data_IF_488629315922
#
_entry.id   IF_488629315922
#
_cell.length_a   1.000
_cell.length_b   1.000
_cell.length_c   1.000
_cell.angle_alpha   90.00
_cell.angle_beta   90.00
_cell.angle_gamma   90.00
#
_symmetry.space_group_name_H-M   'P 1'
#
loop_
_entity.id
_entity.type
_entity.pdbx_description
1 polymer ?
#
# COMPACT_ATOMS: atom_id res chain seq x y z
N UNK A 1 19.28 4.66 43.83
CA UNK A 1 19.67 6.06 44.17
C UNK A 1 20.67 6.76 43.14
N UNK A 2 19.81 8.00 42.66
CA UNK A 2 20.59 8.85 41.22
C UNK A 2 21.25 9.52 42.32
N UNK A 3 22.55 9.58 42.39
CA UNK A 3 23.83 10.79 42.30
C UNK A 3 23.81 11.99 41.90
N UNK A 4 23.02 13.08 42.20
CA UNK A 4 23.76 14.57 41.79
C UNK A 4 24.56 14.66 42.73
N UNK A 5 25.93 15.73 42.16
CA UNK A 5 26.71 15.65 43.05
C UNK A 5 27.06 17.33 41.65
N UNK A 6 26.50 18.58 42.85
CA UNK A 6 27.08 19.79 41.82
C UNK A 6 28.54 20.57 42.52
N UNK A 7 29.34 21.37 42.22
CA UNK A 7 30.23 22.02 43.14
C UNK A 7 29.36 23.52 42.90
N UNK A 8 29.41 23.69 44.37
CA UNK A 8 28.48 25.23 44.65
C UNK A 8 29.69 25.95 44.64
N UNK A 9 29.89 27.47 43.48
CA UNK A 9 30.68 28.01 43.39
C UNK A 9 30.26 29.37 44.52
N UNK A 10 29.45 28.99 45.19
CA UNK A 10 29.46 30.55 46.14
C UNK A 10 27.83 29.50 47.30
N UNK A 11 27.67 30.04 48.61
CA UNK A 11 26.61 29.89 49.20
C UNK A 11 25.25 29.99 49.18
N UNK A 12 24.88 31.11 47.60
CA UNK A 12 23.82 31.52 47.04
C UNK A 12 23.92 32.07 45.42
N UNK A 13 25.17 31.33 44.94
CA UNK A 13 24.82 31.81 43.43
C UNK A 13 24.46 30.05 43.03
N UNK A 14 23.71 30.16 41.79
CA UNK A 14 23.56 28.87 41.00
C UNK A 14 24.88 28.88 40.11
N UNK A 15 25.40 29.75 39.76
CA UNK A 15 26.63 29.67 38.74
C UNK A 15 27.65 28.03 39.19
N UNK A 16 27.88 26.81 38.50
CA UNK A 16 28.10 25.70 38.86
C UNK A 16 28.28 25.03 37.88
N UNK A 17 28.87 23.93 37.56
CA UNK A 17 28.77 22.63 37.04
C UNK A 17 28.45 21.40 37.54
N UNK A 18 27.41 21.26 37.08
CA UNK A 18 26.20 20.09 37.83
C UNK A 18 26.86 19.13 36.97
N UNK A 19 26.85 17.85 37.80
CA UNK A 19 27.01 16.62 37.08
C UNK A 19 26.07 15.76 37.65
N UNK A 20 25.71 14.44 36.99
CA UNK A 20 24.60 13.30 37.19
C UNK A 20 25.67 11.85 36.73
N UNK A 21 25.58 10.99 37.33
CA UNK A 21 26.88 9.87 36.89
C UNK A 21 25.78 8.42 36.61
N UNK A 22 25.91 7.99 35.78
CA UNK A 22 25.42 6.37 36.23
C UNK A 22 26.05 5.55 37.17
N UNK A 23 25.07 4.42 37.42
CA UNK A 23 25.62 3.31 38.56
C UNK A 23 26.91 2.92 38.03
N UNK A 24 27.80 2.68 36.90
CA UNK A 24 28.95 2.51 37.30
C UNK A 24 30.29 3.86 37.03
N UNK A 25 29.53 4.73 37.78
CA UNK A 25 30.23 5.44 38.14
C UNK A 25 30.91 6.79 37.00
N UNK A 26 30.13 6.95 35.65
CA UNK A 26 30.35 7.52 34.06
C UNK A 26 29.53 8.57 34.35
N UNK A 27 30.34 9.72 33.77
CA UNK A 27 28.91 11.12 33.98
C UNK A 27 27.87 10.88 33.11
N UNK A 28 26.48 11.15 33.66
CA UNK A 28 25.91 10.78 32.39
C UNK A 28 24.98 12.23 31.60
N UNK A 29 25.10 13.37 32.42
CA UNK A 29 24.93 14.60 32.02
C UNK A 29 25.74 15.59 32.90
N UNK A 30 25.84 16.68 32.29
CA UNK A 30 26.99 17.79 32.66
C UNK A 30 25.87 19.69 31.96
N UNK A 31 25.48 20.27 33.54
CA UNK A 31 25.21 21.51 33.31
C UNK A 31 25.78 22.43 33.41
N UNK A 32 26.71 23.22 32.72
CA UNK A 32 27.54 24.35 33.19
C UNK A 32 26.60 25.88 32.64
N UNK A 33 26.29 26.28 33.79
CA UNK A 33 25.16 27.41 33.68
C UNK A 33 25.90 28.99 34.06
N UNK A 34 26.00 29.79 33.34
CA UNK A 34 26.17 31.23 33.81
C UNK A 34 25.24 31.96 33.97
N UNK A 35 24.97 32.44 35.40
CA UNK A 35 24.07 33.68 35.52
C UNK A 35 23.50 34.73 35.19
N UNK A 36 24.90 35.44 34.61
CA UNK A 36 25.06 36.73 34.03
C UNK A 36 24.71 37.00 32.80
N UNK A 37 25.04 35.74 32.18
CA UNK A 37 24.71 35.85 30.83
C UNK A 37 23.67 34.79 29.90
N UNK A 38 22.55 34.07 31.21
CA UNK A 38 22.15 33.33 31.47
C UNK A 38 21.68 32.32 30.86
N UNK A 39 23.00 31.47 30.26
CA UNK A 39 23.50 30.52 29.15
C UNK A 39 23.93 29.61 29.90
N UNK A 40 23.29 28.23 29.85
CA UNK A 40 23.98 26.95 30.07
C UNK A 40 24.08 25.73 28.83
N UNK A 41 25.82 25.35 29.17
CA UNK A 41 26.56 24.50 28.37
C UNK A 41 25.67 23.53 28.84
N UNK A 42 25.05 22.12 28.12
CA UNK A 42 24.38 21.16 28.21
C UNK A 42 25.18 20.41 27.48
N UNK A 43 25.70 19.04 27.75
CA UNK A 43 26.16 17.47 27.74
C UNK A 43 25.74 16.57 27.86
N UNK A 44 25.80 15.68 27.51
CA UNK A 44 24.92 14.20 27.97
C UNK A 44 25.75 13.14 27.23
N UNK A 45 26.12 11.96 28.05
CA UNK A 45 26.41 11.17 27.37
C UNK A 45 26.00 9.59 27.39
N UNK A 46 26.32 8.63 26.91
CA UNK A 46 26.30 7.36 26.81
C UNK A 46 26.70 6.29 27.89
N UNK A 47 25.74 5.30 28.60
CA UNK A 47 26.57 4.56 29.61
C UNK A 47 27.99 3.93 29.39
N UNK A 48 28.43 3.88 27.87
CA UNK A 48 29.80 3.70 27.32
C UNK A 48 30.86 4.61 27.77
N UNK A 49 30.39 6.33 27.93
CA UNK A 49 31.25 7.37 28.03
C UNK A 49 31.42 8.33 26.79
N UNK A 50 30.61 7.56 25.77
CA UNK A 50 31.35 8.46 24.37
C UNK A 50 29.77 9.59 24.19
N UNK A 51 29.72 10.74 24.10
CA UNK A 51 29.11 11.79 23.92
C UNK A 51 27.56 11.27 23.16
N UNK A 52 26.74 11.96 23.66
CA UNK A 52 24.97 11.81 23.07
C UNK A 52 24.60 12.91 23.04
N UNK A 53 24.96 13.91 23.45
CA UNK A 53 24.38 14.87 22.61
C UNK A 53 25.18 16.22 23.75
N UNK A 54 25.12 17.59 22.65
CA UNK A 54 25.48 18.89 23.46
C UNK A 54 25.25 20.15 22.86
N UNK A 55 24.63 21.04 23.27
CA UNK A 55 24.18 22.72 22.96
C UNK A 55 24.42 23.52 24.27
N UNK A 56 23.46 24.59 24.04
CA UNK A 56 23.38 25.35 25.14
C UNK A 56 22.32 25.94 24.93
N UNK A 57 21.62 25.85 26.41
CA UNK A 57 20.53 26.81 26.32
C UNK A 57 20.50 28.45 26.86
N UNK A 58 19.78 29.13 26.65
CA UNK A 58 19.42 30.76 26.99
C UNK A 58 18.10 30.72 27.51
N UNK A 59 18.13 31.51 28.52
CA UNK A 59 17.00 31.37 29.21
C UNK A 59 16.20 30.32 29.87
N UNK A 60 17.10 29.03 29.96
CA UNK A 60 16.11 27.69 29.60
C UNK A 60 15.42 26.78 28.60
N UNK A 61 15.42 27.34 27.43
CA UNK A 61 15.46 27.63 26.10
C UNK A 61 16.38 27.41 25.05
N UNK A 62 16.99 25.83 24.55
CA UNK A 62 17.95 25.43 23.84
C UNK A 62 17.86 26.43 22.26
N UNK A 63 19.44 26.87 22.52
CA UNK A 63 19.53 27.98 21.14
C UNK A 63 20.93 27.67 20.77
N UNK A 64 21.46 28.06 19.43
CA UNK A 64 22.93 28.08 18.97
C UNK A 64 22.44 26.87 18.23
N UNK A 65 24.02 26.17 18.34
CA UNK A 65 24.38 24.58 17.62
C UNK A 65 24.54 23.53 18.61
N UNK A 66 23.13 22.84 18.16
CA UNK A 66 23.34 21.33 18.78
C UNK A 66 23.74 19.96 18.39
N UNK A 67 24.67 19.43 18.85
CA UNK A 67 24.81 18.08 18.02
C UNK A 67 24.30 16.58 18.91
N UNK A 68 24.02 15.53 18.43
CA UNK A 68 23.89 14.59 18.11
C UNK A 68 24.59 13.55 18.40
N UNK A 69 24.81 12.73 18.82
CA UNK A 69 25.84 11.42 18.74
C UNK A 69 25.00 10.01 18.55
N UNK A 70 25.46 9.16 17.92
CA UNK A 70 25.03 7.84 18.09
C UNK A 70 25.79 6.40 19.24
N UNK A 71 25.70 6.11 20.22
CA UNK A 71 25.93 5.06 20.53
C UNK A 71 27.64 4.72 19.91
N UNK A 72 28.26 4.26 18.62
CA UNK A 72 28.78 4.22 18.74
C UNK A 72 30.37 5.44 18.08
N UNK A 73 29.68 6.31 18.35
CA UNK A 73 30.26 7.81 18.65
C UNK A 73 29.97 8.73 17.32
N UNK A 74 29.45 8.29 16.26
CA UNK A 74 29.23 8.79 14.90
C UNK A 74 28.29 9.54 15.42
N UNK A 75 28.22 11.11 14.08
CA UNK A 75 27.49 11.99 14.53
C UNK A 75 25.70 11.59 13.86
N UNK A 76 25.38 11.94 14.71
CA UNK A 76 23.66 11.62 14.72
C UNK A 76 22.96 12.54 13.87
N UNK A 77 22.76 14.07 14.57
CA UNK A 77 21.93 14.66 13.94
C UNK A 77 22.93 16.01 14.21
N UNK A 78 22.69 17.44 13.81
CA UNK A 78 23.26 18.63 13.86
C UNK A 78 22.60 19.22 13.27
N UNK A 79 21.90 20.57 13.72
CA UNK A 79 21.55 21.65 13.41
C UNK A 79 21.40 23.17 14.55
N UNK A 80 20.62 24.02 14.20
CA UNK A 80 20.66 25.64 15.16
C UNK A 80 19.27 25.22 15.45
N UNK A 81 19.15 25.71 16.76
CA UNK A 81 17.50 25.96 17.78
C UNK A 81 17.88 28.04 18.10
N UNK A 82 16.91 28.03 17.62
CA UNK A 82 16.39 29.22 18.43
C UNK A 82 15.08 29.24 19.39
N UNK A 83 15.38 29.64 20.28
CA UNK A 83 14.22 29.46 21.53
C UNK A 83 13.40 28.21 21.34
N UNK A 84 13.67 26.93 21.40
CA UNK A 84 13.60 25.84 21.54
C UNK A 84 13.45 25.30 19.78
N UNK A 85 12.87 25.76 18.75
CA UNK A 85 12.67 25.64 17.44
C UNK A 85 14.14 25.67 16.42
N UNK A 86 13.98 24.24 15.95
CA UNK A 86 14.77 23.74 15.12
C UNK A 86 15.07 24.94 14.25
N UNK A 87 15.82 25.31 13.55
CA UNK A 87 15.93 26.38 12.55
C UNK A 87 17.33 26.25 11.50
N UNK A 88 17.58 26.99 10.44
CA UNK A 88 18.15 26.45 9.27
C UNK A 88 18.56 25.49 9.15
N UNK A 89 19.49 25.01 8.74
CA UNK A 89 20.37 23.53 7.95
C UNK A 89 20.37 22.65 8.99
N UNK A 90 19.52 21.51 9.23
CA UNK A 90 19.66 19.97 9.58
C UNK A 90 20.08 19.04 9.18
N UNK A 91 21.07 18.53 9.63
CA UNK A 91 21.85 17.14 8.83
C UNK A 91 21.98 15.90 9.73
N UNK A 92 21.02 15.01 9.22
CA UNK A 92 21.26 13.79 10.24
C UNK A 92 21.85 12.85 9.54
N UNK A 93 22.78 11.67 9.97
CA UNK A 93 23.58 11.02 9.46
C UNK A 93 22.98 9.24 10.22
N UNK A 94 23.20 8.30 9.62
CA UNK A 94 23.25 6.64 9.77
C UNK A 94 24.68 6.82 10.88
N UNK A 95 24.29 5.78 11.66
CA UNK A 95 25.13 5.11 13.19
C UNK A 95 26.50 4.97 11.99
N UNK A 96 26.84 4.32 11.01
CA UNK A 96 27.71 4.37 10.03
C UNK A 96 28.30 5.24 9.30
N UNK A 97 27.94 6.53 9.54
CA UNK A 97 28.74 7.75 9.23
C UNK A 97 28.90 8.35 7.97
N UNK A 98 27.78 7.87 7.36
CA UNK A 98 27.21 8.10 5.95
C UNK A 98 25.49 9.20 6.23
N UNK A 99 26.12 10.79 5.50
CA UNK A 99 24.80 11.22 5.99
C UNK A 99 23.13 10.60 4.98
N UNK A 100 22.05 10.99 6.37
CA UNK A 100 21.19 10.35 5.96
C UNK A 100 20.60 11.26 5.66
N UNK A 101 19.72 12.29 6.06
CA UNK A 101 19.33 13.34 5.58
C UNK A 101 20.10 14.66 5.52
N UNK A 102 19.10 15.64 5.11
CA UNK A 102 19.78 16.99 5.28
C UNK A 102 18.19 18.24 4.53
N UNK A 103 18.33 18.99 4.96
CA UNK A 103 17.32 20.29 4.75
C UNK A 103 17.42 21.35 5.85
N UNK A 104 16.38 22.55 5.59
CA UNK A 104 16.23 23.51 5.88
C UNK A 104 15.01 23.19 7.07
N UNK A 105 14.81 24.07 8.54
CA UNK A 105 13.87 24.01 9.19
C UNK A 105 13.46 25.48 9.37
N UNK A 106 12.52 25.59 9.41
CA UNK A 106 11.71 27.01 10.07
C UNK A 106 10.63 27.04 11.23
N UNK A 107 11.02 27.77 11.72
CA UNK A 107 9.64 27.22 13.53
C UNK A 107 9.38 26.05 13.57
N UNK A 108 10.49 25.21 13.58
CA UNK A 108 10.60 23.93 14.21
C UNK A 108 10.04 22.90 13.06
N UNK A 109 9.71 23.27 11.64
CA UNK A 109 9.31 22.24 10.40
C UNK A 109 10.12 22.60 9.62
N UNK A 110 9.93 21.56 8.67
CA UNK A 110 10.68 21.37 7.26
C UNK A 110 10.32 22.71 6.53
N UNK A 111 11.31 23.04 5.63
CA UNK A 111 10.59 23.96 4.73
C UNK A 111 11.72 23.85 3.48
N UNK A 112 11.65 24.12 1.85
CA UNK A 112 12.59 23.57 1.13
C UNK A 112 13.02 22.79 0.82
N UNK A 113 14.11 22.47 0.27
CA UNK A 113 14.73 21.54 -0.51
C UNK A 113 15.47 20.47 0.60
N UNK A 114 14.59 19.11 0.52
CA UNK A 114 14.98 17.94 1.44
C UNK A 114 16.33 16.70 0.83
N UNK A 115 16.80 16.06 0.96
CA UNK A 115 17.69 15.10 0.68
C UNK A 115 17.69 14.06 1.22
N UNK A 116 16.98 12.45 1.63
CA UNK A 116 17.57 11.92 2.33
C UNK A 116 18.72 10.46 0.79
N UNK A 117 19.29 9.93 2.28
CA UNK A 117 20.08 8.94 2.02
C UNK A 117 19.98 7.80 2.62
N UNK A 118 20.40 6.61 1.87
CA UNK A 118 20.44 4.70 2.53
C UNK A 118 21.53 5.42 3.07
N UNK A 119 22.07 3.98 4.20
CA UNK A 119 23.09 3.89 4.77
C UNK A 119 24.35 3.40 4.11
N UNK A 120 23.65 3.03 2.37
CA UNK A 120 25.27 3.09 1.99
C UNK A 120 25.19 3.90 1.08
N UNK A 121 24.89 5.40 1.23
CA UNK A 121 25.11 6.66 0.74
C UNK A 121 24.41 7.04 -0.67
N UNK A 122 23.51 6.18 -1.22
CA UNK A 122 22.91 6.01 -2.29
C UNK A 122 21.64 7.23 -1.83
N UNK A 123 21.72 8.33 -2.66
CA UNK A 123 20.06 9.34 -2.25
C UNK A 123 19.08 8.07 -2.53
N UNK A 124 18.29 8.57 -1.82
CA UNK A 124 16.64 8.11 -1.46
C UNK A 124 15.62 8.41 -1.51
N UNK A 125 15.34 9.87 -1.21
CA UNK A 125 14.57 10.87 -1.85
C UNK A 125 14.87 11.74 -1.92
N UNK A 126 14.47 13.18 -2.89
CA UNK A 126 14.61 14.99 -2.81
C UNK A 126 13.17 15.29 -3.53
N UNK A 127 12.98 16.01 -2.88
CA UNK A 127 11.67 16.92 -2.87
C UNK A 127 11.62 18.11 -1.87
N UNK A 128 10.41 19.17 -2.04
CA UNK A 128 10.34 19.93 -1.62
C UNK A 128 9.13 19.83 -0.35
N UNK A 129 9.82 20.42 1.29
CA UNK A 129 8.46 20.64 1.96
C UNK A 129 8.22 22.18 2.28
N UNK A 130 6.98 22.34 2.38
CA UNK A 130 6.49 23.30 3.28
C UNK A 130 5.56 23.10 4.17
N UNK A 131 6.04 23.83 5.50
CA UNK A 131 5.22 23.96 6.68
C UNK A 131 5.05 22.33 7.15
N UNK A 132 6.48 21.54 6.72
CA UNK A 132 6.80 20.31 7.24
C UNK A 132 5.83 19.31 6.45
N UNK A 133 5.17 19.75 5.39
CA UNK A 133 4.70 18.71 4.48
C UNK A 133 4.87 18.89 3.40
N UNK A 134 5.05 17.99 2.89
CA UNK A 134 5.41 17.07 1.73
C UNK A 134 4.95 17.99 0.24
N UNK A 135 5.63 19.10 -0.39
CA UNK A 135 4.64 19.90 -1.62
C UNK A 135 5.89 19.87 -2.70
N UNK A 136 4.76 19.79 -4.13
CA UNK A 136 5.41 19.87 -5.65
C UNK A 136 5.92 18.64 -6.03
N UNK A 137 7.29 18.48 -7.02
CA UNK A 137 7.64 17.27 -7.43
C UNK A 137 8.33 16.48 -6.21
N UNK A 138 8.30 15.72 -6.07
CA UNK A 138 9.17 14.31 -5.17
C UNK A 138 9.78 13.48 -6.09
N UNK A 139 10.91 12.98 -5.96
CA UNK A 139 11.88 11.81 -6.46
C UNK A 139 11.81 10.58 -5.50
N UNK A 140 11.50 9.58 -5.53
CA UNK A 140 11.85 8.55 -4.61
C UNK A 140 12.08 7.12 -4.72
N UNK A 141 13.91 6.69 -4.36
CA UNK A 141 14.65 6.07 -4.89
C UNK A 141 14.11 4.17 -4.22
N UNK A 142 13.77 3.64 -4.69
CA UNK A 142 13.85 2.15 -3.84
C UNK A 142 15.29 1.67 -3.51
N UNK A 143 15.25 0.65 -1.94
CA UNK A 143 16.31 0.59 -1.51
C UNK A 143 17.14 -0.52 -2.19
N UNK A 144 16.37 -1.26 -2.71
CA UNK A 144 17.01 -2.78 -3.36
C UNK A 144 17.82 -2.29 -4.93
N UNK A 145 18.72 -0.86 -4.37
CA UNK A 145 19.69 -0.81 -5.81
C UNK A 145 18.75 0.51 -6.86
N UNK A 146 19.42 1.51 -7.43
CA UNK A 146 19.39 2.06 -7.99
C UNK A 146 18.35 1.96 -9.16
N UNK A 147 17.87 0.93 -9.57
CA UNK A 147 17.08 -0.10 -10.62
C UNK A 147 15.35 0.75 -10.47
N UNK A 148 15.33 0.96 -9.31
CA UNK A 148 13.82 1.66 -9.36
C UNK A 148 13.56 3.34 -8.72
N UNK A 149 12.72 4.01 -9.17
CA UNK A 149 12.08 5.23 -9.15
C UNK A 149 10.92 5.24 -8.90
N UNK A 150 10.25 6.42 -8.32
CA UNK A 150 8.91 7.47 -8.15
C UNK A 150 9.26 8.01 -8.25
N UNK A 151 8.22 9.10 -9.19
CA UNK A 151 8.45 10.28 -9.32
C UNK A 151 6.92 10.91 -9.36
N UNK A 152 6.75 11.42 -8.97
CA UNK A 152 5.51 12.31 -8.86
C UNK A 152 4.91 13.60 -8.05
N UNK A 153 4.05 13.95 -7.71
CA UNK A 153 3.91 15.53 -6.95
C UNK A 153 2.91 15.30 -5.42
N UNK A 154 3.49 15.79 -4.55
CA UNK A 154 2.62 16.26 -3.55
C UNK A 154 1.58 17.67 -3.47
N UNK A 155 0.57 17.60 -2.90
CA UNK A 155 0.02 19.11 -2.16
C UNK A 155 -0.21 18.74 -0.85
N UNK A 156 -0.36 19.18 -0.05
CA UNK A 156 -0.11 19.11 1.36
C UNK A 156 0.16 18.03 1.92
N UNK A 157 1.19 17.87 1.66
CA UNK A 157 1.99 16.13 1.94
C UNK A 157 0.84 14.56 1.65
N UNK A 158 -0.06 14.55 0.60
CA UNK A 158 -0.79 13.94 0.13
C UNK A 158 0.23 13.83 -1.41
N UNK A 159 0.11 12.70 -2.07
CA UNK A 159 0.17 12.79 -3.40
C UNK A 159 -1.21 12.94 -4.50
N UNK A 160 -0.82 13.87 -5.41
CA UNK A 160 -1.27 14.34 -6.34
C UNK A 160 -0.87 14.62 -7.72
N UNK A 161 -1.98 14.46 -8.73
CA UNK A 161 -1.67 14.18 -10.29
C UNK A 161 -1.25 12.98 -10.36
N UNK A 162 -0.35 12.85 -11.46
CA UNK A 162 0.49 11.73 -12.22
C UNK A 162 1.39 11.01 -11.41
N UNK A 163 1.85 10.08 -11.00
CA UNK A 163 2.79 9.59 -10.41
C UNK A 163 3.08 8.52 -11.22
N UNK A 164 4.57 8.41 -11.26
CA UNK A 164 5.42 7.49 -12.08
C UNK A 164 6.26 6.83 -11.65
N UNK A 165 6.39 5.29 -12.27
CA UNK A 165 7.55 4.71 -11.83
C UNK A 165 8.61 3.79 -12.75
N UNK A 166 9.54 4.03 -12.61
CA UNK A 166 10.69 3.82 -13.44
C UNK A 166 11.30 2.17 -12.89
N UNK A 167 11.76 1.85 -13.72
CA UNK A 167 12.71 0.69 -13.36
C UNK A 167 13.63 0.13 -15.15
N UNK A 168 14.96 0.26 -14.51
CA UNK A 168 16.02 0.05 -15.39
C UNK A 168 16.14 1.31 -16.62
N UNK A 169 15.53 1.99 -15.85
CA UNK A 169 15.73 3.81 -16.92
C UNK A 169 14.51 3.38 -17.91
N UNK A 170 13.88 2.25 -17.92
CA UNK A 170 11.95 2.96 -18.67
C UNK A 170 10.88 2.80 -17.73
N UNK A 171 10.15 3.40 -18.12
CA UNK A 171 8.58 3.92 -17.17
C UNK A 171 7.71 2.43 -17.56
N UNK A 172 7.12 2.12 -16.57
CA UNK A 172 6.86 0.71 -16.36
C UNK A 172 5.11 0.99 -15.80
N UNK A 173 4.52 2.23 -14.74
CA UNK A 173 3.77 2.26 -14.42
C UNK A 173 3.66 4.22 -14.76
N UNK A 174 2.33 4.52 -14.75
CA UNK A 174 1.59 5.71 -14.88
C UNK A 174 0.53 6.02 -13.70
N UNK A 175 0.04 6.07 -12.63
CA UNK A 175 -0.75 6.38 -12.04
C UNK A 175 -1.10 7.84 -11.74
N UNK A 176 -2.44 7.83 -11.86
CA UNK A 176 -2.83 9.28 -11.16
C UNK A 176 -3.53 9.48 -9.89
N UNK A 177 -3.60 10.32 -9.12
CA UNK A 177 -3.68 10.38 -7.60
C UNK A 177 -4.70 11.95 -7.30
N UNK A 178 -5.70 11.99 -6.81
CA UNK A 178 -6.25 12.63 -6.00
C UNK A 178 -5.78 12.78 -4.54
N UNK A 179 -5.89 13.65 -3.75
CA UNK A 179 -5.97 13.73 -2.04
C UNK A 179 -5.38 12.08 -1.80
N UNK A 180 -4.36 11.84 -2.27
CA UNK A 180 -3.33 10.40 -1.78
C UNK A 180 -4.38 9.15 -2.48
N UNK A 181 -5.69 9.25 -3.00
CA UNK A 181 -5.89 8.15 -3.23
C UNK A 181 -5.91 7.82 -4.94
N UNK A 182 -5.74 6.94 -5.57
CA UNK A 182 -5.40 6.41 -7.05
C UNK A 182 -6.33 6.74 -7.68
N UNK A 183 -6.76 7.71 -8.25
CA UNK A 183 -8.22 7.69 -9.08
C UNK A 183 -7.60 7.74 -10.39
N UNK A 184 -8.62 7.54 -11.13
CA UNK A 184 -8.08 7.79 -13.20
C UNK A 184 -7.38 6.77 -13.46
N UNK A 185 -6.86 7.02 -15.14
CA UNK A 185 -6.25 5.88 -15.67
C UNK A 185 -5.00 5.66 -15.11
N UNK A 186 -4.77 4.46 -15.09
CA UNK A 186 -3.69 3.89 -15.02
C UNK A 186 -2.95 3.11 -16.24
N UNK A 187 -1.76 3.41 -16.61
CA UNK A 187 -0.97 2.65 -17.88
C UNK A 187 -0.12 2.03 -17.33
N UNK A 188 0.36 0.71 -17.96
CA UNK A 188 1.41 0.15 -17.53
C UNK A 188 2.10 0.17 -19.11
N UNK A 189 3.61 -0.33 -18.97
CA UNK A 189 4.40 -0.34 -19.90
C UNK A 189 5.79 -1.37 -20.21
N UNK A 190 5.60 -2.47 -20.95
CA UNK A 190 6.82 -3.18 -21.35
C UNK A 190 8.45 -2.39 -21.00
N UNK A 191 9.05 -3.11 -20.71
CA UNK A 191 10.45 -2.60 -20.49
C UNK A 191 11.12 -1.54 -21.74
N UNK A 192 10.48 -2.57 -22.82
CA UNK A 192 10.59 -1.50 -24.53
C UNK A 192 9.63 -0.54 -24.73
N UNK A 193 9.17 -0.29 -23.69
CA UNK A 193 8.12 1.09 -24.23
C UNK A 193 6.88 1.25 -24.42
N UNK A 194 6.39 -0.19 -25.25
CA UNK A 194 4.79 -0.38 -25.64
C UNK A 194 4.10 -0.41 -24.50
N UNK A 195 2.96 -0.46 -24.76
CA UNK A 195 1.80 -0.27 -23.83
C UNK A 195 1.69 -2.29 -23.83
N UNK A 196 1.47 -2.50 -22.17
CA UNK A 196 1.27 -3.55 -21.70
C UNK A 196 0.00 -3.35 -20.83
N UNK A 197 -0.94 -2.48 -20.26
CA UNK A 197 -1.87 -2.75 -19.72
C UNK A 197 -2.68 -1.15 -19.61
N UNK A 198 -3.80 -0.95 -19.07
CA UNK A 198 -4.84 0.26 -19.26
C UNK A 198 -5.92 -0.40 -18.20
N UNK A 199 -6.21 0.36 -17.34
CA UNK A 199 -7.17 0.10 -16.47
C UNK A 199 -8.26 1.63 -15.79
N UNK A 200 -8.79 1.50 -15.09
CA UNK A 200 -9.39 3.23 -14.47
C UNK A 200 -9.39 2.56 -12.93
N UNK A 201 -8.72 3.65 -12.20
CA UNK A 201 -9.11 3.35 -10.08
C UNK A 201 -10.37 4.17 -10.00
N UNK A 202 -11.44 4.18 -9.13
CA UNK A 202 -12.00 4.93 -8.66
C UNK A 202 -11.39 4.68 -6.60
N UNK A 203 -11.11 5.60 -6.09
CA UNK A 203 -10.35 5.36 -4.53
C UNK A 203 -9.85 4.41 -4.51
N UNK A 204 -9.18 4.05 -5.06
CA UNK A 204 -7.94 3.17 -4.79
C UNK A 204 -8.45 1.53 -5.25
N UNK A 205 -9.87 1.32 -5.85
CA UNK A 205 -10.58 0.34 -6.27
C UNK A 205 -10.17 0.34 -7.75
N UNK A 206 -9.90 -1.19 -8.44
CA UNK A 206 -9.83 -0.97 -9.74
C UNK A 206 -11.46 -1.31 -10.08
N UNK A 207 -11.76 -0.25 -10.93
CA UNK A 207 -13.18 -0.05 -12.05
C UNK A 207 -13.31 0.06 -12.84
N UNK A 208 -14.08 -0.24 -14.00
CA UNK A 208 -14.43 -0.26 -15.31
C UNK A 208 -13.33 -1.32 -16.38
N UNK A 209 -13.28 -0.85 -17.29
CA UNK A 209 -12.60 -1.56 -18.59
C UNK A 209 -11.14 -2.09 -18.10
N UNK A 210 -10.58 -3.28 -18.40
CA UNK A 210 -9.13 -3.60 -18.26
C UNK A 210 -8.86 -3.77 -19.69
N UNK A 211 -7.94 -3.18 -20.29
CA UNK A 211 -7.38 -3.60 -21.60
C UNK A 211 -5.81 -3.92 -21.49
N UNK A 212 -5.40 -5.13 -21.89
CA UNK A 212 -3.98 -5.68 -21.97
C UNK A 212 -3.90 -6.46 -23.57
N UNK A 213 -2.10 -5.85 -24.10
CA UNK A 213 -1.78 -6.32 -25.00
C UNK A 213 -0.20 -7.30 -24.81
N UNK A 214 -0.43 -7.99 -25.46
CA UNK A 214 1.33 -8.15 -25.84
C UNK A 214 2.42 -7.20 -26.22
N UNK A 215 3.06 -7.31 -26.53
CA UNK A 215 4.72 -6.33 -26.64
C UNK A 215 4.49 -6.30 -27.94
N UNK A 216 3.94 -6.92 -29.03
CA UNK A 216 3.69 -6.75 -30.35
C UNK A 216 2.22 -5.49 -30.59
N UNK A 217 1.88 -5.43 -29.47
CA UNK A 217 0.50 -4.86 -29.36
C UNK A 217 -0.60 -5.72 -29.60
N UNK A 218 -0.71 -6.48 -30.35
CA UNK A 218 -1.95 -7.51 -30.05
C UNK A 218 -2.92 -7.72 -28.96
N UNK A 219 -3.92 -8.26 -28.87
CA UNK A 219 -4.80 -7.83 -27.61
C UNK A 219 -4.03 -9.25 -27.18
N UNK A 220 -4.18 -9.21 -25.23
CA UNK A 220 -4.15 -10.31 -24.60
C UNK A 220 -5.07 -10.52 -23.82
N UNK A 221 -5.57 -9.57 -23.42
CA UNK A 221 -6.98 -9.89 -22.47
C UNK A 221 -7.54 -8.59 -22.28
N UNK A 222 -8.98 -8.94 -22.16
CA UNK A 222 -9.66 -7.29 -22.13
C UNK A 222 -11.15 -7.84 -21.05
N UNK A 223 -11.36 -6.62 -20.20
CA UNK A 223 -13.06 -7.34 -19.46
C UNK A 223 -13.33 -5.64 -18.68
N UNK A 224 -13.92 -6.56 -17.40
CA UNK A 224 -14.32 -5.38 -16.66
C UNK A 224 -13.91 -5.66 -15.15
N UNK A 225 -13.82 -4.77 -14.33
CA UNK A 225 -13.70 -4.64 -12.91
C UNK A 225 -14.74 -3.93 -12.34
N UNK A 226 -15.41 -4.68 -11.27
CA UNK A 226 -15.84 -4.04 -10.56
C UNK A 226 -15.21 -4.27 -8.97
N UNK A 227 -14.94 -2.86 -8.07
CA UNK A 227 -14.33 -3.40 -6.86
C UNK A 227 -12.91 -3.83 -6.21
N UNK A 228 -11.99 -3.71 -7.93
CA UNK A 228 -11.56 -5.14 -7.81
C UNK A 228 -11.49 -6.38 -7.98
N UNK A 229 -12.79 -6.90 -8.84
CA UNK A 229 -13.04 -8.15 -8.84
C UNK A 229 -13.33 -8.00 -10.69
N UNK A 230 -13.20 -8.95 -11.23
CA UNK A 230 -13.65 -9.43 -13.00
C UNK A 230 -14.94 -9.48 -12.89
N UNK A 231 -15.39 -8.68 -13.31
CA UNK A 231 -17.28 -8.61 -13.69
C UNK A 231 -17.46 -8.48 -15.31
N UNK A 232 -18.55 -9.26 -15.83
CA UNK A 232 -19.41 -9.69 -16.93
C UNK A 232 -17.98 -10.09 -18.05
N UNK A 233 -18.53 -9.92 -19.56
CA UNK A 233 -17.84 -10.30 -20.10
C UNK A 233 -15.88 -9.87 -20.22
N UNK A 234 -15.58 -11.23 -20.00
CA UNK A 234 -14.25 -11.64 -20.27
C UNK A 234 -13.32 -12.13 -21.46
N UNK A 235 -12.19 -11.51 -22.16
CA UNK A 235 -11.98 -11.80 -23.49
C UNK A 235 -10.21 -12.20 -23.32
N UNK A 236 -9.60 -13.29 -23.56
CA UNK A 236 -8.19 -13.32 -23.54
C UNK A 236 -7.62 -13.91 -24.81
N UNK A 237 -6.71 -13.97 -25.60
CA UNK A 237 -6.49 -14.19 -27.00
C UNK A 237 -4.69 -14.25 -26.61
N UNK A 238 -4.46 -15.62 -27.90
CA UNK A 238 -3.33 -15.62 -28.27
C UNK A 238 -2.26 -14.63 -28.64
N UNK A 239 -0.93 -14.45 -28.96
CA UNK A 239 -0.12 -13.37 -29.88
C UNK A 239 -0.91 -13.59 -31.08
N UNK A 240 -1.00 -14.57 -31.99
CA UNK A 240 -2.02 -14.57 -33.16
C UNK A 240 -3.23 -13.98 -33.41
N UNK A 241 -3.44 -13.57 -32.57
CA UNK A 241 -5.03 -12.87 -32.51
C UNK A 241 -5.97 -13.90 -32.44
N UNK A 242 -6.03 -15.14 -32.18
CA UNK A 242 -7.51 -15.57 -31.93
C UNK A 242 -7.25 -15.74 -30.04
N UNK A 243 -8.52 -16.15 -29.71
CA UNK A 243 -8.72 -15.99 -28.48
C UNK A 243 -8.54 -17.33 -27.80
N UNK A 244 -7.89 -17.06 -26.96
CA UNK A 244 -7.40 -18.58 -25.41
C UNK A 244 -8.82 -18.84 -24.82
N UNK A 245 -9.59 -17.92 -24.78
CA UNK A 245 -10.68 -18.31 -23.52
C UNK A 245 -11.77 -16.87 -23.80
N UNK A 246 -13.10 -16.98 -24.05
CA UNK A 246 -14.13 -16.07 -23.55
C UNK A 246 -14.81 -16.82 -22.69
N UNK A 247 -15.64 -15.77 -21.71
CA UNK A 247 -16.82 -15.93 -21.15
C UNK A 247 -17.16 -14.84 -20.35
N UNK A 248 -18.25 -15.27 -18.95
CA UNK A 248 -18.37 -14.05 -18.04
C UNK A 248 -17.90 -14.25 -16.42
N UNK A 249 -17.04 -13.56 -15.94
CA UNK A 249 -17.04 -13.39 -14.41
C UNK A 249 -18.02 -12.54 -13.81
N UNK A 250 -18.72 -13.30 -12.58
CA UNK A 250 -19.47 -12.52 -11.19
C UNK A 250 -18.17 -12.35 -10.59
N UNK A 251 -18.19 -11.11 -10.00
CA UNK A 251 -17.05 -11.32 -8.46
C UNK A 251 -15.87 -12.20 -8.40
N UNK A 252 -15.46 -12.55 -9.55
CA UNK A 252 -14.38 -13.05 -9.67
C UNK A 252 -14.47 -14.38 -10.24
N UNK A 253 -15.52 -15.30 -9.85
CA UNK A 253 -15.87 -16.14 -10.36
C UNK A 253 -16.33 -16.82 -12.17
N UNK A 254 -15.80 -17.61 -12.47
CA UNK A 254 -16.64 -17.57 -13.86
C UNK A 254 -17.92 -18.10 -13.54
N UNK A 255 -19.22 -17.64 -14.29
CA UNK A 255 -20.32 -17.77 -14.27
C UNK A 255 -20.48 -17.85 -16.01
N UNK A 256 -21.79 -19.29 -15.96
CA UNK A 256 -22.20 -18.87 -17.55
C UNK A 256 -21.20 -19.68 -18.63
N UNK A 257 -21.53 -19.36 -19.90
CA UNK A 257 -20.98 -20.23 -20.64
C UNK A 257 -19.48 -19.36 -20.71
N UNK A 258 -18.87 -21.05 -21.05
CA UNK A 258 -17.30 -20.44 -21.41
C UNK A 258 -16.85 -21.11 -22.63
N UNK A 259 -15.92 -20.95 -23.24
CA UNK A 259 -15.45 -21.44 -24.56
C UNK A 259 -14.07 -21.22 -24.04
N UNK A 260 -13.20 -22.14 -24.76
CA UNK A 260 -11.31 -22.10 -25.17
C UNK A 260 -11.22 -22.84 -26.26
N UNK A 261 -10.11 -21.60 -26.67
CA UNK A 261 -9.64 -22.39 -27.81
C UNK A 261 -8.59 -22.32 -28.16
N UNK A 262 -7.44 -23.48 -29.16
CA UNK A 262 -6.44 -23.41 -29.62
C UNK A 262 -5.64 -22.24 -30.23
N UNK A 263 -4.42 -22.06 -30.76
CA UNK A 263 -3.82 -21.48 -31.31
C UNK A 263 -4.01 -21.08 -32.47
N UNK A 264 -4.92 -22.23 -33.14
CA UNK A 264 -5.52 -21.99 -34.85
C UNK A 264 -7.03 -21.53 -34.72
N UNK A 265 -7.39 -21.22 -33.32
CA UNK A 265 -8.41 -20.69 -33.31
C UNK A 265 -10.21 -21.73 -33.31
N UNK A 266 -9.35 -23.12 -32.93
CA UNK A 266 -10.46 -24.24 -33.19
C UNK A 266 -10.68 -24.39 -31.77
N UNK A 267 -12.30 -24.53 -31.46
CA UNK A 267 -13.02 -24.57 -30.26
C UNK A 267 -12.37 -25.74 -29.43
N UNK A 268 -11.33 -25.91 -28.04
CA UNK A 268 -11.11 -27.01 -27.29
C UNK A 268 -11.66 -27.54 -26.08
N UNK A 269 -12.26 -26.62 -25.28
CA UNK A 269 -13.70 -26.45 -24.49
C UNK A 269 -14.44 -25.80 -24.38
N UNK A 270 -15.70 -26.50 -24.07
CA UNK A 270 -17.29 -25.82 -24.30
C UNK A 270 -17.47 -25.99 -22.60
N UNK A 271 -17.75 -24.95 -21.97
CA UNK A 271 -18.10 -25.86 -20.36
C UNK A 271 -19.15 -24.71 -19.87
N UNK A 272 -20.11 -24.63 -19.47
CA UNK A 272 -20.85 -24.63 -18.54
C UNK A 272 -20.27 -24.05 -16.64
N UNK A 273 -20.56 -22.85 -16.20
CA UNK A 273 -20.04 -22.59 -15.34
C UNK A 273 -21.26 -21.75 -14.30
N UNK A 274 -21.10 -22.08 -12.58
CA UNK A 274 -22.06 -21.61 -11.72
C UNK A 274 -21.37 -21.42 -10.31
N UNK A 275 -21.22 -20.09 -10.26
CA UNK A 275 -20.16 -19.37 -9.05
C UNK A 275 -18.83 -20.38 -9.40
N UNK A 276 -18.28 -20.12 -9.84
CA UNK A 276 -17.24 -20.78 -10.28
C UNK A 276 -17.16 -22.43 -10.70
N UNK A 277 -18.16 -23.20 -10.12
CA UNK A 277 -18.18 -24.60 -10.40
C UNK A 277 -18.35 -24.93 -11.75
N UNK A 278 -17.69 -26.07 -12.18
CA UNK A 278 -18.04 -26.55 -13.71
C UNK A 278 -19.14 -27.19 -13.51
N UNK A 279 -20.13 -27.17 -14.33
CA UNK A 279 -21.18 -28.34 -14.84
C UNK A 279 -20.99 -29.10 -16.22
N UNK A 280 -22.09 -30.05 -16.52
CA UNK A 280 -22.40 -30.32 -17.91
C UNK A 280 -23.24 -29.19 -18.13
N UNK A 281 -23.77 -29.49 -19.61
CA UNK A 281 -24.66 -28.73 -20.79
C UNK A 281 -25.92 -29.17 -19.77
N UNK A 282 -26.40 -30.40 -19.77
CA UNK A 282 -27.70 -30.41 -19.20
C UNK A 282 -27.73 -30.30 -17.64
N UNK A 283 -26.73 -30.35 -16.77
CA UNK A 283 -26.81 -30.43 -15.67
C UNK A 283 -26.93 -28.67 -15.14
N UNK A 284 -26.43 -27.63 -15.73
CA UNK A 284 -26.55 -25.89 -16.10
C UNK A 284 -27.75 -25.79 -16.36
N UNK A 285 -28.40 -26.11 -17.19
CA UNK A 285 -29.57 -25.70 -17.61
C UNK A 285 -31.46 -26.28 -17.29
N UNK A 286 -31.05 -27.78 -16.04
CA UNK A 286 -31.61 -28.20 -15.34
C UNK A 286 -31.41 -27.55 -14.16
N UNK A 287 -30.70 -27.07 -13.21
CA UNK A 287 -30.19 -25.54 -12.72
C UNK A 287 -30.38 -24.31 -12.74
N UNK A 288 -30.92 -24.08 -13.52
CA UNK A 288 -31.65 -22.54 -13.86
C UNK A 288 -32.76 -23.04 -14.32
N UNK A 289 -33.46 -23.77 -15.22
CA UNK A 289 -34.49 -24.08 -14.56
C UNK A 289 -35.56 -24.43 -13.04
N UNK A 290 -34.65 -25.04 -12.39
CA UNK A 290 -34.54 -25.14 -11.11
C UNK A 290 -34.98 -23.82 -10.19
N UNK A 291 -33.93 -23.05 -10.85
CA UNK A 291 -33.78 -22.05 -10.17
C UNK A 291 -35.41 -20.90 -10.39
N UNK A 292 -35.78 -20.61 -11.26
CA UNK A 292 -36.57 -20.16 -11.86
C UNK A 292 -38.04 -20.74 -11.54
N UNK A 293 -38.02 -22.09 -11.43
CA UNK A 293 -39.63 -22.83 -10.75
C UNK A 293 -39.19 -22.16 -9.14
N UNK A 294 -38.14 -22.36 -8.58
CA UNK A 294 -38.38 -22.18 -7.22
C UNK A 294 -38.43 -20.75 -7.29
N UNK A 295 -38.40 -19.57 -7.65
CA UNK A 295 -38.59 -18.28 -7.64
C UNK A 295 -39.78 -17.66 -8.01
N UNK A 296 -40.58 -18.47 -8.60
CA UNK A 296 -42.07 -18.39 -9.71
C UNK A 296 -42.93 -19.07 -8.00
N UNK A 297 -42.86 -20.51 -7.52
CA UNK A 297 -43.11 -21.03 -6.78
C UNK A 297 -43.28 -20.36 -5.28
N UNK A 298 -41.92 -19.67 -4.93
CA UNK A 298 -41.67 -19.40 -3.48
C UNK A 298 -42.71 -18.53 -3.18
N UNK A 299 -43.22 -17.60 -3.92
CA UNK A 299 -44.27 -16.52 -3.34
C UNK A 299 -45.61 -17.44 -3.45
N UNK A 300 -45.80 -18.36 -3.73
CA UNK A 300 -46.82 -19.52 -3.48
C UNK A 300 -47.25 -20.40 -2.16
N UNK A 301 -46.09 -20.70 -2.11
CA UNK A 301 -46.15 -22.16 -1.06
C UNK A 301 -45.32 -21.59 -0.07
N UNK A 302 -45.85 -21.97 1.58
CA UNK A 302 -45.24 -21.74 2.54
C UNK A 302 -43.99 -22.68 2.92
N UNK A 303 -42.83 -23.01 2.37
CA UNK A 303 -41.87 -23.95 2.34
C UNK A 303 -41.03 -24.00 3.15
N UNK A 304 -42.01 -24.48 4.49
CA UNK A 304 -40.89 -24.74 5.44
C UNK A 304 -40.39 -26.47 5.46
N UNK A 305 -40.89 -27.28 4.65
CA UNK A 305 -41.03 -28.54 4.61
C UNK A 305 -39.94 -28.87 3.63
N UNK A 306 -39.55 -28.41 2.34
CA UNK A 306 -38.64 -29.05 1.27
C UNK A 306 -37.18 -27.67 1.23
N UNK A 307 -36.96 -27.25 1.99
CA UNK A 307 -35.71 -26.70 2.24
C UNK A 307 -34.83 -27.33 2.31
N UNK A 308 -34.65 -28.43 3.24
CA UNK A 308 -33.51 -29.32 3.66
C UNK A 308 -32.95 -30.01 2.07
N UNK A 309 -34.13 -30.29 1.16
CA UNK A 309 -33.92 -30.31 0.11
C UNK A 309 -33.09 -30.11 -1.00
N UNK A 310 -33.81 -28.70 -0.84
CA UNK A 310 -32.90 -27.87 -1.85
C UNK A 310 -31.73 -27.62 -1.31
N UNK A 311 -31.22 -27.54 0.09
CA UNK A 311 -30.29 -27.37 0.28
C UNK A 311 -29.28 -28.58 0.18
N UNK A 312 -29.45 -29.69 -0.03
CA UNK A 312 -28.77 -30.77 -0.29
C UNK A 312 -28.13 -30.80 -1.67
N UNK A 313 -28.98 -30.45 -2.65
CA UNK A 313 -29.13 -29.98 -3.84
C UNK A 313 -27.81 -28.91 -4.54
N UNK A 314 -27.74 -28.06 -3.77
CA UNK A 314 -26.14 -26.93 -3.62
C UNK A 314 -25.37 -27.60 -2.95
N UNK A 315 -25.40 -28.74 -2.19
CA UNK A 315 -23.95 -28.89 -1.51
C UNK A 315 -23.49 -30.29 -1.36
N UNK A 316 -24.41 -31.13 -2.66
CA UNK A 316 -24.02 -32.55 -2.39
C UNK A 316 -22.47 -32.55 -3.57
N UNK A 317 -21.48 -32.67 -3.16
CA UNK A 317 -19.95 -33.12 -4.09
C UNK A 317 -20.88 -34.46 -4.96
N UNK A 318 -20.74 -34.31 -6.14
CA UNK A 318 -20.70 -35.89 -7.58
C UNK A 318 -21.52 -35.97 -7.70
N UNK A 319 -21.84 -36.61 -9.17
CA UNK A 319 -23.02 -37.30 -9.68
C UNK A 319 -23.76 -37.99 -8.86
N UNK A 320 -23.72 -38.95 -8.11
CA UNK A 320 -24.42 -39.95 -7.46
C UNK A 320 -25.54 -38.99 -6.71
N UNK A 321 -25.49 -37.79 -5.53
CA UNK A 321 -26.38 -37.17 -4.90
C UNK A 321 -27.45 -36.67 -6.31
N UNK A 322 -27.03 -36.15 -7.43
CA UNK A 322 -27.79 -35.37 -8.38
C UNK A 322 -28.95 -36.75 -9.41
N UNK A 323 -28.44 -37.66 -9.37
CA UNK A 323 -29.18 -38.65 -9.97
C UNK A 323 -30.80 -38.63 -8.86
N UNK A 324 -30.09 -38.66 -7.75
CA UNK A 324 -31.58 -38.78 -6.93
C UNK A 324 -32.21 -37.73 -6.32
N UNK A 325 -31.71 -36.62 -6.65
CA UNK A 325 -32.50 -35.25 -6.60
C UNK A 325 -33.42 -35.36 -8.03
N UNK A 326 -32.86 -35.73 -8.66
CA UNK A 326 -33.36 -35.81 -10.02
C UNK A 326 -34.60 -36.45 -10.63
N UNK A 327 -34.82 -37.59 -9.59
CA UNK A 327 -35.94 -38.25 -9.65
C UNK A 327 -36.87 -37.66 -8.45
N UNK A 328 -36.87 -37.11 -7.57
CA UNK A 328 -37.40 -36.48 -6.85
C UNK A 328 -38.28 -35.22 -7.14
N UNK A 329 -36.98 -34.53 -7.71
CA UNK A 329 -37.42 -33.49 -8.44
C UNK A 329 -38.68 -33.59 -9.63
N UNK A 330 -38.53 -34.23 -10.13
CA UNK A 330 -39.49 -35.26 -11.30
C UNK A 330 -40.48 -35.83 -11.06
N UNK A 331 -40.47 -36.21 -9.73
CA UNK A 331 -41.90 -36.62 -9.12
C UNK A 331 -42.57 -35.43 -8.44
N UNK A 332 -41.92 -34.58 -7.70
CA UNK A 332 -42.26 -33.49 -7.35
C UNK A 332 -43.51 -32.42 -8.55
N UNK A 333 -42.32 -32.10 -9.62
CA UNK A 333 -42.76 -31.28 -10.95
C UNK A 333 -44.20 -32.17 -11.21
N UNK A 334 -44.53 -33.53 -11.42
CA UNK A 334 -45.58 -34.13 -11.85
C UNK A 334 -46.43 -33.95 -10.69
N UNK A 335 -46.16 -33.96 -9.11
CA UNK A 335 -46.91 -33.71 -8.49
C UNK A 335 -48.05 -32.48 -8.46
N UNK A 336 -46.66 -31.67 -8.53
CA UNK A 336 -47.27 -29.91 -8.63
C UNK A 336 -48.11 -29.58 -9.83
N UNK A 337 -47.65 -30.11 -11.37
CA UNK A 337 -48.75 -30.57 -12.66
C UNK A 337 -50.16 -30.87 -12.11
N UNK A 338 -50.18 -32.03 -11.48
CA UNK A 338 -51.69 -32.75 -11.14
C UNK A 338 -52.21 -31.44 -10.30
N UNK A 339 -52.02 -30.64 -9.31
CA UNK A 339 -52.41 -29.92 -8.08
C UNK A 339 -52.86 -28.37 -8.94
N UNK A 340 -52.37 -28.48 -10.15
CA UNK A 340 -52.79 -27.51 -11.10
C UNK A 340 -54.07 -27.74 -11.99
N UNK A 341 -54.62 -28.82 -11.97
CA UNK A 341 -55.27 -29.53 -12.74
C UNK A 341 -56.61 -29.98 -12.05
N UNK A 342 -56.65 -29.59 -11.08
CA UNK A 342 -57.92 -29.75 -9.92
C UNK A 342 -58.11 -28.19 -9.26
#
# INVERSE_FOLDING_TARGET
MEQETGIFTSRWNRDGDWRSYYDNGKIRQQYIYDQIEQEGWWRRWYENGKLKEQGSYIRGKAEGEWRYWHENGCLRAKGTYVQDKSEEEWKYWHDNGHLAEQGLYINGKREGKWESWWPNGMCSSIGTYVQGKKEGVWKQLCENGVTEFYQGSYVGGKKEGIWKRFRFGSLWIQNEYVQGEKTGMSTLWYPTGEKRAECTYVRNKLEGEWKQWFQDGSWCARGRFVQNKKEGLWDTWWNNGFKTETGVYIQDEKDGEWMAFNQFGQLTEHDWYLKGKKFTYYEYFLLLRLRDWIRKVCPIIRFKRYLPVIQRIWYAPGCKGFHHARKEFFQTEIKCRFYRKF
#
